data_IF_853313319615
#
_entry.id   IF_853313319615
#
_cell.length_a   1.000
_cell.length_b   1.000
_cell.length_c   1.000
_cell.angle_alpha   90.00
_cell.angle_beta   90.00
_cell.angle_gamma   90.00
#
_symmetry.space_group_name_H-M   'P 1'
#
loop_
_entity.id
_entity.type
_entity.pdbx_description
1 polymer ?
#
# COMPACT_ATOMS: atom_id res chain seq x y z
N UNK A 1 22.69 19.00 -8.18
CA UNK A 1 21.00 19.24 -7.88
C UNK A 1 20.76 19.67 -5.97
N UNK A 2 20.88 21.46 -5.94
CA UNK A 2 20.03 21.02 -4.24
C UNK A 2 18.85 20.56 -4.42
N UNK A 3 18.11 19.67 -3.84
CA UNK A 3 16.76 19.25 -3.54
C UNK A 3 16.13 20.28 -2.44
N UNK A 4 15.90 21.37 -3.07
CA UNK A 4 15.16 21.87 -2.29
C UNK A 4 13.91 21.33 -1.39
N UNK A 5 13.46 21.58 -0.31
CA UNK A 5 13.27 20.92 0.31
C UNK A 5 11.36 21.38 -0.11
N UNK A 6 10.47 20.79 -0.80
CA UNK A 6 9.71 21.11 -1.17
C UNK A 6 8.84 20.71 0.02
N UNK A 7 8.53 21.55 1.16
CA UNK A 7 6.86 21.44 1.97
C UNK A 7 5.63 21.52 1.23
N UNK A 8 5.02 20.30 1.61
CA UNK A 8 3.85 19.93 1.39
C UNK A 8 2.75 20.23 2.10
N UNK A 9 1.62 20.96 1.88
CA UNK A 9 1.29 21.43 3.25
C UNK A 9 0.28 20.06 3.67
N UNK A 10 0.08 20.27 5.44
CA UNK A 10 -1.69 18.97 5.64
C UNK A 10 -2.52 18.86 4.73
N UNK A 11 -2.81 17.57 4.96
CA UNK A 11 -3.49 17.01 4.31
C UNK A 11 -5.28 17.58 4.61
N UNK A 12 -4.73 18.36 6.37
CA UNK A 12 -6.15 19.04 7.10
C UNK A 12 -6.42 20.63 5.98
N UNK A 13 -5.53 20.57 5.06
CA UNK A 13 -5.66 22.14 4.23
C UNK A 13 -6.36 21.66 2.70
N UNK A 14 -6.34 20.37 2.56
CA UNK A 14 -6.86 20.00 1.43
C UNK A 14 -8.66 19.70 1.30
N UNK A 15 -8.80 20.81 0.32
CA UNK A 15 -10.12 20.68 -0.14
C UNK A 15 -11.03 19.73 -0.93
N UNK A 16 -11.58 18.72 -0.43
CA UNK A 16 -12.14 17.61 -1.46
C UNK A 16 -12.99 17.61 -1.93
N UNK A 17 -13.57 19.53 -2.00
CA UNK A 17 -14.78 19.74 -3.01
C UNK A 17 -14.24 20.01 -4.90
N UNK A 18 -15.20 19.33 -5.39
CA UNK A 18 -15.08 19.37 -7.35
C UNK A 18 -13.85 18.95 -7.84
N UNK A 19 -13.62 17.71 -6.58
CA UNK A 19 -12.74 16.67 -7.52
C UNK A 19 -13.17 15.80 -8.58
N UNK A 20 -14.62 15.91 -8.74
CA UNK A 20 -14.86 14.71 -9.44
C UNK A 20 -14.15 14.50 -10.62
N UNK A 21 -13.88 15.62 -11.61
CA UNK A 21 -12.60 14.89 -12.60
C UNK A 21 -11.35 15.15 -12.25
N UNK A 22 -10.99 14.73 -11.00
CA UNK A 22 -9.18 14.93 -10.53
C UNK A 22 -8.83 13.52 -10.55
N UNK A 23 -7.74 13.06 -11.14
CA UNK A 23 -6.60 12.12 -10.83
C UNK A 23 -6.03 12.27 -8.98
N UNK A 24 -5.87 10.96 -8.73
CA UNK A 24 -4.73 11.01 -7.17
C UNK A 24 -3.98 9.74 -7.56
N UNK A 25 -2.93 10.37 -7.18
CA UNK A 25 -1.67 9.16 -6.30
C UNK A 25 -1.80 8.86 -4.80
N UNK A 26 -1.95 8.24 -4.11
CA UNK A 26 -1.64 8.05 -3.05
C UNK A 26 -0.85 7.08 -2.32
N UNK A 27 0.11 7.02 -1.24
CA UNK A 27 1.09 5.91 -0.81
C UNK A 27 -0.60 5.64 0.04
N UNK A 28 0.14 4.25 0.53
CA UNK A 28 -0.65 3.31 1.26
C UNK A 28 -0.07 3.15 3.05
N UNK A 29 0.47 2.87 3.33
CA UNK A 29 0.64 2.77 4.84
C UNK A 29 1.10 4.39 5.48
N UNK A 30 0.55 4.71 6.77
CA UNK A 30 0.53 5.52 7.41
C UNK A 30 0.21 7.04 6.48
N UNK A 31 -0.45 6.99 5.12
CA UNK A 31 -1.19 7.89 4.29
C UNK A 31 -2.77 7.30 4.48
N UNK A 32 -3.19 6.46 3.57
CA UNK A 32 -4.34 6.33 3.29
C UNK A 32 -4.96 5.34 4.66
N UNK A 33 -4.04 3.88 5.16
CA UNK A 33 -4.26 3.71 6.79
C UNK A 33 -3.77 4.25 8.16
N UNK A 34 -3.46 4.28 8.54
CA UNK A 34 -3.65 4.80 10.41
C UNK A 34 -1.61 3.99 10.01
N UNK A 35 -1.70 2.60 9.95
CA UNK A 35 -0.54 2.42 10.85
C UNK A 35 0.17 2.20 9.31
N UNK A 36 1.08 2.99 10.31
CA UNK A 36 2.50 3.75 8.80
C UNK A 36 3.59 1.91 8.80
N UNK A 37 3.43 1.35 9.18
CA UNK A 37 4.16 0.20 9.18
C UNK A 37 3.36 -1.17 8.56
N UNK A 38 3.85 -1.80 7.96
CA UNK A 38 3.41 -3.51 6.74
C UNK A 38 3.60 -4.36 7.29
N UNK A 39 4.21 -4.42 8.38
CA UNK A 39 4.67 -5.74 9.55
C UNK A 39 3.73 -6.47 9.75
N UNK A 40 2.38 -5.88 10.21
CA UNK A 40 1.47 -6.71 10.74
C UNK A 40 0.79 -7.69 9.71
N UNK A 41 0.41 -6.80 8.33
CA UNK A 41 -0.02 -7.33 7.20
C UNK A 41 0.80 -8.28 6.77
N UNK A 42 2.05 -8.35 6.55
CA UNK A 42 3.08 -8.92 6.30
C UNK A 42 2.81 -10.87 7.43
N UNK A 43 3.06 -10.39 8.11
CA UNK A 43 2.72 -11.27 9.62
C UNK A 43 1.22 -12.07 9.42
N UNK A 44 0.39 -11.30 8.93
CA UNK A 44 -0.32 -12.22 8.35
C UNK A 44 -0.90 -12.86 7.64
N UNK A 45 0.12 -12.20 6.27
CA UNK A 45 0.24 -13.30 4.56
C UNK A 45 1.22 -14.51 5.26
N UNK A 46 2.15 -14.33 6.21
CA UNK A 46 3.01 -15.17 6.41
C UNK A 46 2.37 -16.58 7.09
N UNK A 47 1.57 -16.02 8.18
CA UNK A 47 0.39 -17.15 8.63
C UNK A 47 -0.48 -17.60 7.80
N UNK A 48 -1.15 -17.04 7.14
CA UNK A 48 -2.44 -17.69 6.41
C UNK A 48 -2.18 -18.75 5.12
N UNK A 49 -1.16 -17.95 4.43
CA UNK A 49 -0.48 -18.32 3.34
C UNK A 49 1.16 -19.42 3.59
N UNK A 50 1.37 -19.10 4.72
CA UNK A 50 2.99 -19.84 4.99
C UNK A 50 2.75 -20.82 6.63
N UNK A 51 1.38 -20.40 6.86
CA UNK A 51 1.74 -21.20 8.44
C UNK A 51 2.43 -20.98 9.44
N UNK A 52 1.94 -20.61 11.21
CA UNK A 52 2.50 -20.10 12.03
C UNK A 52 3.98 -20.04 12.36
N UNK A 53 4.20 -21.61 12.11
CA UNK A 53 6.07 -21.27 12.26
C UNK A 53 6.91 -20.31 11.10
N UNK A 54 6.30 -19.94 9.92
CA UNK A 54 6.44 -18.99 9.44
C UNK A 54 6.39 -17.69 10.06
N UNK A 55 5.20 -17.12 10.36
CA UNK A 55 4.99 -16.13 11.46
C UNK A 55 5.53 -16.20 12.45
N UNK A 56 5.93 -17.10 13.57
CA UNK A 56 6.95 -17.28 14.83
C UNK A 56 8.59 -16.87 13.92
N UNK A 57 8.74 -17.70 12.49
CA UNK A 57 9.90 -16.94 11.78
C UNK A 57 10.24 -15.87 12.02
N UNK A 58 9.17 -14.72 11.24
CA UNK A 58 9.16 -13.10 11.26
C UNK A 58 9.19 -12.73 11.98
N UNK A 59 8.24 -13.13 13.18
CA UNK A 59 8.27 -12.28 14.78
C UNK A 59 10.01 -11.75 14.98
N UNK A 60 10.81 -13.40 15.05
CA UNK A 60 11.88 -13.45 15.50
C UNK A 60 12.83 -12.93 14.62
N UNK A 61 12.50 -12.50 13.37
CA UNK A 61 13.47 -11.55 12.78
C UNK A 61 13.06 -10.21 12.78
N UNK A 62 11.82 -9.66 13.19
CA UNK A 62 11.50 -8.55 13.35
C UNK A 62 12.47 -7.26 13.94
N UNK A 63 13.58 -7.91 14.67
CA UNK A 63 14.69 -7.00 15.12
C UNK A 63 15.60 -6.66 14.01
N UNK A 64 15.55 -7.27 13.54
CA UNK A 64 16.95 -7.79 12.41
C UNK A 64 16.36 -6.78 10.98
N UNK A 65 14.58 -6.88 10.86
CA UNK A 65 14.09 -6.42 9.67
C UNK A 65 13.99 -4.79 9.69
N UNK A 66 13.66 -4.47 11.61
CA UNK A 66 13.91 -3.18 11.69
C UNK A 66 15.42 -2.56 11.42
N UNK A 67 16.06 -3.44 12.39
CA UNK A 67 17.58 -2.82 11.96
C UNK A 67 18.31 -2.41 10.20
N UNK A 68 17.56 -3.22 10.13
CA UNK A 68 18.04 -3.40 8.39
C UNK A 68 17.27 -1.96 7.55
N UNK A 69 16.11 -2.20 8.10
CA UNK A 69 14.86 -0.59 7.83
C UNK A 69 15.85 0.46 8.25
N UNK A 70 15.92 0.64 9.37
CA UNK A 70 16.42 2.23 9.54
C UNK A 70 17.87 2.66 9.37
N UNK A 71 18.64 1.29 9.63
CA UNK A 71 20.17 1.68 9.48
C UNK A 71 21.00 1.11 8.48
N UNK A 72 20.44 0.30 7.48
CA UNK A 72 20.75 -0.13 6.48
C UNK A 72 20.29 0.58 5.23
N UNK A 73 19.02 0.60 4.41
CA UNK A 73 18.09 1.09 4.15
C UNK A 73 16.92 0.27 3.87
N UNK A 74 15.97 0.97 3.95
CA UNK A 74 14.13 0.79 3.97
C UNK A 74 13.97 -0.12 2.76
N UNK A 75 14.32 -0.50 1.55
CA UNK A 75 14.84 -1.57 0.98
C UNK A 75 14.94 -2.25 1.08
N UNK A 76 15.73 -2.98 2.24
CA UNK A 76 16.90 -3.93 2.28
C UNK A 76 15.98 -4.58 3.65
N UNK A 77 15.23 -3.66 4.72
CA UNK A 77 14.25 -3.57 5.52
C UNK A 77 12.90 -4.50 4.98
N UNK A 78 12.59 -4.08 4.07
CA UNK A 78 11.34 -4.73 2.90
C UNK A 78 11.88 -6.18 2.19
N UNK A 79 13.10 -6.16 1.28
CA UNK A 79 13.19 -7.69 1.15
C UNK A 79 13.67 -8.87 1.74
N UNK A 80 13.77 -8.10 3.13
CA UNK A 80 14.35 -9.33 3.91
C UNK A 80 12.57 -9.73 4.48
N UNK A 81 11.57 -8.84 4.83
CA UNK A 81 10.46 -8.95 5.45
C UNK A 81 9.61 -9.73 4.14
N UNK A 82 9.87 -9.11 2.42
CA UNK A 82 8.88 -9.96 2.02
C UNK A 82 9.56 -11.37 1.61
N UNK A 83 10.76 -11.92 2.04
CA UNK A 83 11.67 -12.64 1.71
C UNK A 83 11.24 -13.47 2.82
N UNK A 84 11.38 -13.65 3.94
CA UNK A 84 10.23 -14.71 4.81
C UNK A 84 8.81 -14.79 4.59
N UNK A 85 8.89 -13.77 4.69
CA UNK A 85 6.86 -14.00 4.70
C UNK A 85 6.64 -14.91 3.19
N UNK A 86 6.85 -15.06 2.02
CA UNK A 86 6.49 -15.67 1.01
C UNK A 86 7.33 -16.32 0.37
N UNK A 87 8.60 -16.36 0.69
CA UNK A 87 9.85 -17.33 -0.13
C UNK A 87 9.43 -18.62 0.05
N UNK A 88 9.25 -19.51 -1.36
CA UNK A 88 8.90 -20.94 -1.42
C UNK A 88 7.19 -21.25 -1.78
N UNK A 89 6.19 -19.94 -1.39
CA UNK A 89 5.00 -20.75 -1.12
C UNK A 89 4.43 -20.55 -2.85
N UNK A 90 3.42 -21.03 -2.95
CA UNK A 90 2.85 -20.90 -4.53
C UNK A 90 2.00 -19.31 -4.27
N UNK A 91 2.21 -18.55 -5.56
CA UNK A 91 1.61 -17.58 -6.02
C UNK A 91 0.19 -17.71 -5.38
N UNK A 92 -0.67 -18.52 -5.64
CA UNK A 92 -1.93 -18.86 -5.44
C UNK A 92 -2.79 -18.73 -4.17
N UNK A 93 -1.89 -19.19 -3.30
CA UNK A 93 -1.71 -19.31 -2.30
C UNK A 93 -1.95 -18.27 -1.21
N UNK A 94 -0.68 -17.42 -1.50
CA UNK A 94 -0.20 -15.78 -1.51
C UNK A 94 -1.70 -14.88 -1.82
N UNK A 95 -2.73 -14.75 -2.98
CA UNK A 95 -3.53 -14.38 -3.60
C UNK A 95 -4.63 -14.45 -2.66
N UNK A 96 -4.76 -16.02 -2.55
CA UNK A 96 -6.36 -16.09 -1.49
C UNK A 96 -5.97 -15.71 -0.65
N UNK A 97 -4.76 -15.19 0.33
CA UNK A 97 -4.93 -15.05 1.39
C UNK A 97 -4.91 -13.44 1.44
N UNK A 98 -4.36 -12.70 0.33
CA UNK A 98 -4.57 -11.71 0.25
C UNK A 98 -6.01 -11.26 0.06
N UNK A 99 -6.86 -11.80 -0.99
CA UNK A 99 -8.33 -11.89 -1.66
C UNK A 99 -9.33 -11.86 0.04
N UNK A 100 -8.55 -12.88 1.07
CA UNK A 100 -9.91 -13.42 1.53
C UNK A 100 -9.28 -12.81 3.12
N UNK A 101 -8.46 -12.21 3.38
CA UNK A 101 -7.92 -12.48 5.09
C UNK A 101 -7.77 -10.58 4.70
N UNK A 102 -6.64 -10.07 4.05
CA UNK A 102 -5.78 -9.36 4.58
C UNK A 102 -7.04 -7.98 4.73
N UNK A 103 -7.85 -7.51 3.25
CA UNK A 103 -8.84 -6.75 2.94
C UNK A 103 -10.22 -6.54 4.15
N UNK A 104 -10.06 -7.02 5.41
CA UNK A 104 -10.53 -6.79 6.47
C UNK A 104 -9.79 -6.45 7.38
N UNK A 105 -8.23 -6.26 7.52
CA UNK A 105 -7.55 -5.71 8.41
C UNK A 105 -7.36 -4.41 7.56
N UNK A 106 -7.31 -4.39 6.84
CA UNK A 106 -6.35 -2.88 6.14
C UNK A 106 -7.92 -2.36 5.98
N UNK A 107 -8.92 -2.31 5.86
CA UNK A 107 -10.38 -2.03 5.89
C UNK A 107 -10.51 -1.48 7.57
N UNK A 108 -10.35 -1.97 8.27
CA UNK A 108 -10.59 -1.70 9.71
C UNK A 108 -9.06 -0.49 10.63
N UNK A 109 -8.49 -0.28 9.28
CA UNK A 109 -7.07 0.81 9.42
C UNK A 109 -7.07 1.80 8.46
N UNK A 110 -8.27 1.52 7.75
CA UNK A 110 -8.96 3.29 6.85
C UNK A 110 -8.40 4.14 7.65
N UNK A 111 -7.82 5.42 7.24
CA UNK A 111 -7.78 6.52 7.93
C UNK A 111 -8.83 7.52 7.49
N UNK A 112 -9.55 8.71 7.79
CA UNK A 112 -10.97 8.98 7.43
C UNK A 112 -10.31 10.12 6.72
N UNK A 113 -9.85 10.98 7.04
CA UNK A 113 -8.88 12.29 6.61
C UNK A 113 -8.52 12.19 4.95
N UNK A 114 -7.33 11.63 5.18
CA UNK A 114 -6.89 11.27 3.93
C UNK A 114 -7.60 10.34 2.94
N UNK A 115 -8.54 9.39 3.23
CA UNK A 115 -9.63 8.56 2.48
C UNK A 115 -10.22 9.81 1.56
N UNK A 116 -11.20 10.43 2.49
CA UNK A 116 -11.90 11.41 2.14
C UNK A 116 -11.06 12.50 0.72
N UNK A 117 -9.88 12.38 1.14
CA UNK A 117 -9.55 13.42 -0.39
C UNK A 117 -9.43 12.50 -1.12
N UNK A 118 -9.06 11.21 -1.44
CA UNK A 118 -8.54 10.08 -2.26
C UNK A 118 -10.16 9.88 -3.44
N UNK A 119 -11.01 9.38 -2.16
CA UNK A 119 -12.25 9.23 -2.71
C UNK A 119 -13.27 10.11 -3.69
N UNK A 120 -12.63 11.52 -3.22
CA UNK A 120 -12.82 12.82 -4.31
C UNK A 120 -13.15 12.49 -5.61
N UNK A 121 -11.67 12.16 -5.81
CA UNK A 121 -11.26 12.29 -7.08
C UNK A 121 -11.64 11.15 -7.60
N UNK A 122 -12.90 11.48 -8.84
CA UNK A 122 -13.26 10.58 -9.64
C UNK A 122 -13.06 9.95 -10.66
N UNK A 123 -11.57 10.46 -11.43
CA UNK A 123 -10.93 10.27 -13.11
C UNK A 123 -10.53 9.12 -12.58
N UNK A 124 -9.31 8.69 -11.71
CA UNK A 124 -8.60 7.93 -11.87
C UNK A 124 -7.56 8.30 -10.02
N UNK A 125 -7.94 6.86 -9.54
CA UNK A 125 -7.33 6.49 -8.30
C UNK A 125 -6.13 5.95 -8.45
N UNK A 126 -4.90 6.14 -8.12
CA UNK A 126 -3.95 5.16 -8.13
C UNK A 126 -3.19 5.02 -6.61
N UNK A 127 -2.59 3.54 -6.43
CA UNK A 127 -2.09 3.80 -4.92
C UNK A 127 -0.61 3.28 -5.14
N UNK A 128 0.46 4.31 -4.97
CA UNK A 128 1.65 3.85 -4.81
C UNK A 128 2.58 3.64 -3.27
N UNK A 129 2.95 2.18 -3.55
CA UNK A 129 3.31 1.57 -2.43
C UNK A 129 4.36 0.83 -2.45
N UNK A 130 5.34 0.80 -1.34
CA UNK A 130 6.39 -0.10 -1.29
C UNK A 130 5.71 -1.72 -1.00
N UNK A 131 4.81 -1.61 -0.49
CA UNK A 131 4.36 -2.96 -0.35
C UNK A 131 3.83 -4.05 -1.63
N UNK A 132 3.85 -5.31 -1.62
CA UNK A 132 3.53 -6.27 -2.68
C UNK A 132 2.52 -5.90 -3.18
N UNK A 133 2.71 -5.41 -4.58
CA UNK A 133 1.21 -5.28 -5.73
C UNK A 133 0.10 -6.31 -5.33
N UNK A 134 0.21 -7.68 -5.10
CA UNK A 134 -0.64 -9.02 -5.02
C UNK A 134 -0.94 -8.68 -3.96
N UNK A 135 -0.59 -8.45 -2.93
CA UNK A 135 -0.68 -8.41 -1.37
C UNK A 135 -1.97 -7.44 -0.93
N UNK A 136 -1.98 -5.77 -1.50
CA UNK A 136 -2.60 -4.84 -1.80
C UNK A 136 -4.15 -4.98 -2.58
N UNK A 137 -3.85 -5.05 -3.67
CA UNK A 137 -4.51 -5.05 -5.00
C UNK A 137 -6.13 -5.13 -4.35
N UNK A 138 -6.35 -6.49 -4.14
CA UNK A 138 -7.18 -6.95 -3.79
C UNK A 138 -8.28 -5.77 -2.66
N UNK A 139 -7.53 -5.39 -1.70
CA UNK A 139 -8.15 -4.30 -0.92
C UNK A 139 -8.41 -3.21 -1.53
N UNK A 140 -7.44 -2.25 -2.11
CA UNK A 140 -7.48 -1.39 -2.90
C UNK A 140 -8.83 -1.48 -3.91
N UNK A 141 -8.86 -2.56 -4.78
CA UNK A 141 -9.85 -2.21 -6.54
C UNK A 141 -11.10 -2.43 -5.15
N UNK A 142 -11.35 -3.34 -4.19
CA UNK A 142 -12.57 -3.90 -3.59
C UNK A 142 -13.05 -3.30 -2.89
N UNK A 143 -12.42 -2.25 -1.93
CA UNK A 143 -12.96 -1.54 -0.67
C UNK A 143 -12.64 -0.15 -1.02
N UNK A 144 -11.39 0.48 -1.44
CA UNK A 144 -11.21 2.00 -1.51
C UNK A 144 -11.52 2.07 -3.45
N UNK A 145 -12.15 1.79 -3.53
CA UNK A 145 -12.34 1.89 -5.16
C UNK A 145 -11.21 2.60 -5.50
N UNK A 146 -10.38 2.36 -5.55
CA UNK A 146 -8.84 2.46 -6.18
C UNK A 146 -8.95 1.93 -7.65
N UNK A 147 -8.57 2.10 -8.81
CA UNK A 147 -8.32 1.86 -10.45
C UNK A 147 -7.42 1.07 -10.26
N UNK A 148 -5.66 1.52 -9.74
CA UNK A 148 -4.17 0.88 -10.01
C UNK A 148 -3.99 0.69 -8.49
N UNK A 149 -2.89 -0.13 -8.76
CA UNK A 149 -1.48 0.02 -7.92
C UNK A 149 -0.28 -0.27 -8.48
N UNK A 150 0.59 0.50 -8.13
CA UNK A 150 1.79 0.44 -8.17
C UNK A 150 2.63 0.17 -7.17
N UNK A 151 2.57 -1.02 -7.36
CA UNK A 151 3.31 -1.88 -5.87
C UNK A 151 4.96 -2.66 -5.84
N UNK A 152 5.51 -2.67 -5.24
CA UNK A 152 6.61 -3.75 -5.57
C UNK A 152 6.14 -5.39 -5.98
N UNK A 153 6.61 -5.72 -7.33
CA UNK A 153 6.64 -6.88 -7.89
C UNK A 153 7.12 -8.28 -7.15
N UNK A 154 6.29 -8.93 -7.49
CA UNK A 154 6.87 -10.22 -6.58
C UNK A 154 7.72 -11.32 -7.71
N UNK A 155 8.78 -11.56 -7.53
CA UNK A 155 9.66 -12.27 -8.35
C UNK A 155 8.87 -14.01 -8.10
N UNK A 156 8.84 -14.79 -9.46
CA UNK A 156 8.21 -15.98 -9.28
C UNK A 156 8.26 -16.85 -9.91
N UNK A 157 8.70 -17.94 -9.95
CA UNK A 157 9.29 -18.95 -10.56
C UNK A 157 8.14 -19.70 -11.89
N UNK A 158 8.45 -19.64 -12.83
CA UNK A 158 7.71 -19.75 -13.97
C UNK A 158 7.12 -21.43 -14.29
N UNK A 159 7.91 -21.92 -13.67
CA UNK A 159 7.74 -23.41 -13.62
C UNK A 159 6.78 -24.14 -13.07
N UNK A 160 7.04 -23.51 -11.73
CA UNK A 160 6.36 -24.13 -10.24
C UNK A 160 4.81 -23.33 -10.22
N UNK A 161 5.34 -21.69 -10.76
CA UNK A 161 4.45 -20.88 -9.62
C UNK A 161 4.20 -20.38 -8.63
N UNK A 162 6.08 -20.96 -8.21
CA UNK A 162 6.07 -20.14 -6.16
C UNK A 162 6.85 -18.96 -6.60
N UNK A 163 6.65 -18.28 -5.41
CA UNK A 163 7.05 -17.42 -4.89
C UNK A 163 8.64 -17.18 -4.65
N UNK A 164 9.60 -16.57 -5.43
CA UNK A 164 11.08 -16.89 -5.02
C UNK A 164 11.26 -16.33 -3.69
N UNK A 165 10.87 -15.41 -2.93
CA UNK A 165 10.59 -14.27 -2.24
C UNK A 165 12.05 -13.27 -2.26
N UNK A 166 12.16 -12.82 -3.61
CA UNK A 166 12.85 -12.11 -4.25
C UNK A 166 11.82 -11.00 -4.77
N UNK A 167 12.45 -10.10 -5.14
CA UNK A 167 11.46 -8.36 -5.75
C UNK A 167 11.50 -9.10 -6.92
N UNK A 168 10.80 -8.93 -8.04
CA UNK A 168 11.29 -8.50 -9.64
C UNK A 168 11.73 -7.19 -10.23
N UNK A 169 12.29 -6.88 -11.54
CA UNK A 169 12.49 -5.22 -11.67
C UNK A 169 11.31 -4.54 -11.78
N UNK A 170 11.52 -3.35 -11.24
CA UNK A 170 13.14 -2.90 -10.88
C UNK A 170 13.46 -2.50 -9.47
N UNK A 171 12.26 -3.29 -8.35
CA UNK A 171 13.13 -3.37 -7.42
C UNK A 171 11.81 -3.13 -6.30
N UNK A 172 11.68 -3.10 -5.04
CA UNK A 172 10.98 -2.28 -3.85
C UNK A 172 10.97 -0.80 -4.20
N UNK A 173 9.78 -0.52 -4.39
CA UNK A 173 9.05 0.67 -4.76
C UNK A 173 9.50 1.86 -3.64
N UNK A 174 10.57 2.52 -3.64
CA UNK A 174 10.46 3.69 -2.66
C UNK A 174 11.72 4.53 -3.03
N UNK A 175 11.06 5.89 -2.33
CA UNK A 175 12.03 7.20 -2.91
C UNK A 175 11.67 7.31 -4.47
N UNK A 176 12.99 7.57 -5.20
CA UNK A 176 12.92 7.43 -6.57
C UNK A 176 12.36 6.49 -7.47
N UNK A 177 12.52 5.31 -7.12
CA UNK A 177 11.38 4.66 -7.60
C UNK A 177 9.43 4.29 -7.61
N UNK A 178 9.26 5.09 -6.74
CA UNK A 178 7.77 5.17 -6.48
C UNK A 178 7.85 6.67 -7.60
N UNK A 179 8.56 7.57 -8.09
CA UNK A 179 8.62 8.38 -8.67
C UNK A 179 8.78 7.85 -10.48
N UNK A 180 9.22 6.83 -10.24
CA UNK A 180 9.56 6.15 -11.67
C UNK A 180 8.75 5.71 -12.47
N UNK A 181 7.79 4.71 -10.63
CA UNK A 181 6.54 3.93 -11.11
C UNK A 181 5.33 5.03 -11.70
N UNK A 182 5.00 6.31 -11.32
CA UNK A 182 4.26 6.78 -11.63
C UNK A 182 4.23 7.51 -12.85
N UNK A 183 5.69 7.97 -12.97
CA UNK A 183 6.01 8.28 -14.57
C UNK A 183 5.99 7.22 -15.40
N UNK A 184 5.73 6.13 -15.57
CA UNK A 184 5.70 4.97 -16.40
C UNK A 184 4.06 4.31 -16.50
N UNK A 185 3.00 4.55 -15.68
CA UNK A 185 1.83 4.77 -15.74
C UNK A 185 1.03 5.63 -16.27
N UNK A 186 1.61 7.36 -16.16
CA UNK A 186 1.30 8.38 -17.01
C UNK A 186 2.04 9.01 -17.34
N UNK A 187 0.97 9.53 -18.58
CA UNK A 187 1.56 10.18 -19.86
C UNK A 187 1.73 11.77 -18.91
N UNK A 188 2.46 12.61 -19.45
CA UNK A 188 3.32 13.97 -18.73
C UNK A 188 1.94 14.71 -18.61
N UNK A 189 0.79 14.84 -19.67
CA UNK A 189 -0.06 15.87 -20.02
C UNK A 189 -1.45 15.31 -18.72
N UNK A 190 -1.09 13.45 -18.76
CA UNK A 190 -2.05 13.40 -17.24
C UNK A 190 -2.04 12.83 -16.25
N UNK A 191 -1.27 13.33 -15.87
CA UNK A 191 -0.64 13.34 -14.52
C UNK A 191 -1.43 13.79 -13.11
N UNK A 192 -1.28 12.91 -12.44
CA UNK A 192 -2.23 13.31 -10.82
C UNK A 192 -2.61 14.60 -10.67
N UNK A 193 -4.19 14.88 -10.46
CA UNK A 193 -4.15 16.45 -9.70
C UNK A 193 -4.01 16.54 -8.53
N UNK A 194 -3.85 15.30 -8.07
CA UNK A 194 -3.81 15.01 -6.20
C UNK A 194 -2.59 14.08 -5.99
N UNK A 195 -1.54 14.68 -5.11
CA UNK A 195 -0.69 13.71 -4.82
C UNK A 195 -0.33 13.22 -3.06
N UNK A 196 -0.76 12.28 -2.18
CA UNK A 196 -1.02 12.23 -0.87
C UNK A 196 0.31 11.30 -0.52
N UNK A 197 0.85 11.83 0.47
CA UNK A 197 1.99 10.68 1.32
C UNK A 197 2.22 10.90 2.98
N UNK A 198 3.19 10.36 3.28
CA UNK A 198 3.33 10.48 4.60
C UNK A 198 4.70 10.77 5.50
N UNK A 199 5.66 10.63 4.41
CA UNK A 199 6.93 10.51 4.83
C UNK A 199 7.98 11.61 3.61
N UNK A 200 9.17 12.08 3.21
CA UNK A 200 9.61 12.51 2.49
C UNK A 200 10.63 11.36 1.71
N UNK A 201 9.86 10.19 1.55
CA UNK A 201 10.68 8.90 0.38
C UNK A 201 8.89 8.80 -0.34
N UNK A 202 8.27 10.03 -0.28
CA UNK A 202 6.68 10.08 -0.99
C UNK A 202 6.88 11.60 -1.58
N UNK A 203 8.15 12.38 -1.63
CA UNK A 203 7.52 13.90 -1.87
C UNK A 203 8.09 13.44 -3.64
N UNK A 204 9.31 12.91 -3.61
CA UNK A 204 9.70 12.44 -5.05
C UNK A 204 8.41 12.47 -6.16
N UNK A 205 7.20 11.63 -5.62
CA UNK A 205 6.03 11.27 -6.52
C UNK A 205 5.34 12.22 -6.22
N UNK A 206 4.82 12.94 -5.23
CA UNK A 206 4.02 13.88 -5.36
C UNK A 206 4.69 15.46 -5.48
N UNK A 207 5.74 15.64 -5.76
CA UNK A 207 6.04 16.53 -6.68
C UNK A 207 6.00 16.25 -8.07
N UNK A 208 5.40 15.68 -8.64
CA UNK A 208 5.01 15.10 -9.83
C UNK A 208 3.50 15.46 -10.36
N UNK A 209 2.58 15.20 -8.87
CA UNK A 209 1.39 15.89 -9.00
C UNK A 209 1.28 17.28 -8.75
N UNK A 210 0.14 17.86 -9.04
CA UNK A 210 -0.06 19.45 -9.67
C UNK A 210 -0.60 19.92 -7.93
N UNK A 211 -0.84 19.44 -6.90
CA UNK A 211 -0.99 19.53 -5.84
C UNK A 211 -0.53 18.23 -4.97
N UNK A 212 0.39 18.64 -3.50
CA UNK A 212 0.38 17.40 -2.57
C UNK A 212 0.14 17.47 -1.03
N UNK A 213 -0.33 16.92 -0.77
CA UNK A 213 -0.40 16.71 1.22
C UNK A 213 0.18 15.54 1.61
N UNK A 214 1.14 16.30 2.76
CA UNK A 214 1.67 15.24 3.77
C UNK A 214 0.40 14.89 4.73
N UNK A 215 0.39 13.69 4.86
CA UNK A 215 -0.66 12.88 6.04
C UNK A 215 0.45 12.72 7.27
N UNK A 216 0.41 13.83 8.55
CA UNK A 216 1.27 13.65 9.11
C UNK A 216 0.92 12.36 10.01
N UNK A 217 1.99 11.84 11.20
CA UNK A 217 1.83 10.47 11.64
C UNK A 217 0.56 10.83 12.72
N UNK A 218 -0.29 9.62 13.18
CA UNK A 218 -1.18 10.33 14.16
C UNK A 218 -2.25 8.71 14.07
N UNK A 219 -2.00 8.22 15.19
CA UNK A 219 -2.25 7.00 15.79
C UNK A 219 -3.54 6.73 16.20
N UNK A 220 -4.13 8.29 16.81
CA UNK A 220 -5.38 8.45 17.27
C UNK A 220 -6.37 9.18 16.16
N UNK A 221 -5.83 9.23 14.85
CA UNK A 221 -6.40 9.83 13.83
C UNK A 221 -7.82 8.76 13.65
N UNK A 222 -9.16 9.18 13.22
CA UNK A 222 -10.62 8.25 12.80
C UNK A 222 -10.09 7.78 11.96
N UNK A 223 -10.77 6.50 12.09
CA UNK A 223 -10.56 5.02 11.05
C UNK A 223 -12.26 5.55 10.37
N UNK A 224 -12.11 5.11 9.38
CA UNK A 224 -14.07 4.77 9.02
C UNK A 224 -14.37 3.56 9.18
N UNK A 225 -15.21 3.90 9.37
CA UNK A 225 -16.26 2.67 9.50
C UNK A 225 -16.26 2.00 8.15
N UNK A 226 -16.45 0.46 8.37
CA UNK A 226 -15.93 -0.71 7.61
C UNK A 226 -17.59 -0.49 6.19
N UNK A 227 -18.87 -0.09 6.68
CA UNK A 227 -19.87 0.35 6.18
C UNK A 227 -19.76 1.52 5.17
N UNK A 228 -18.52 1.88 5.24
CA UNK A 228 -18.83 3.25 4.07
C UNK A 228 -17.78 3.08 3.14
N UNK A 229 -16.78 1.95 3.11
CA UNK A 229 -15.69 1.19 2.60
C UNK A 229 -16.40 0.06 0.87
N UNK A 230 -15.92 0.04 -0.12
CA UNK A 230 -16.44 -0.92 -0.62
C UNK A 230 -16.75 -2.07 -0.30
N UNK A 231 -18.05 -2.78 -0.83
CA UNK A 231 -18.44 -3.78 -0.39
C UNK A 231 -18.00 -4.77 1.07
N UNK A 232 -18.91 -4.45 1.56
CA UNK A 232 -19.43 -5.30 2.84
C UNK A 232 -20.59 -5.72 1.90
N UNK A 233 -20.51 -6.86 1.09
CA UNK A 233 -22.13 -8.06 1.09
C UNK A 233 -21.95 -9.73 1.40
N UNK A 234 -21.96 -9.78 2.34
CA UNK A 234 -22.31 -11.02 3.11
C UNK A 234 -23.73 -11.10 3.02
N UNK A 235 -23.96 -11.83 1.84
CA UNK A 235 -25.35 -12.44 2.15
C UNK A 235 -24.82 -14.36 2.70
N UNK A 236 -24.73 -14.59 4.14
CA UNK A 236 -24.75 -15.64 4.50
C UNK A 236 -25.85 -15.72 5.09
N UNK A 237 -27.18 -15.87 4.31
CA UNK A 237 -28.52 -16.46 4.74
C UNK A 237 -28.12 -18.17 4.65
N UNK A 238 -27.74 -18.53 6.13
CA UNK A 238 -27.85 -19.70 6.00
C UNK A 238 -28.60 -20.14 7.15
N UNK A 239 -30.17 -19.74 6.18
CA UNK A 239 -31.01 -20.85 7.03
C UNK A 239 -31.30 -21.49 6.22
N UNK A 240 -30.96 -22.85 6.70
CA UNK A 240 -31.69 -24.07 6.67
C UNK A 240 -32.90 -24.35 6.99
N UNK A 241 -34.01 -24.31 6.41
CA UNK A 241 -35.32 -24.45 6.91
C UNK A 241 -35.11 -26.22 6.33
#
# INVERSE_FOLDING_TARGET
>A
MQKGKRDFPSIARCDPSGRAGHAVAADLDGTLLVSRSSFPYFMLLAVEAGGILRGVLLLLLSPLVLFLYRLVSEAAGIQLLIFVSVAGLRLRDVELAARTVLPRFYAADVRADSWRAFRACGRRRVVVTANLAVMVEPFVKGWLGGDRVLGTELAVEPWTGRATGFVAGPGVLVGERKRAALLREFAAEDMPELGLGDRESDHDFMALCKEGYMVPADRSAARVPPEQLGLPIVFHDGRLV
#
